data_IF_961578202572
#
_entry.id   IF_961578202572
#
_cell.length_a   1.000
_cell.length_b   1.000
_cell.length_c   1.000
_cell.angle_alpha   90.00
_cell.angle_beta   90.00
_cell.angle_gamma   90.00
#
_symmetry.space_group_name_H-M   'P 1'
#
loop_
_entity.id
_entity.type
_entity.pdbx_description
1 polymer ?
#
# COMPACT_ATOMS: atom_id res chain seq x y z
N UNK A 1 2.27 -25.77 4.82
CA UNK A 1 1.72 -23.99 4.87
C UNK A 1 2.16 -23.97 3.57
N UNK A 2 1.10 -23.55 2.63
CA UNK A 2 1.37 -22.56 1.84
C UNK A 2 2.28 -21.27 1.66
N UNK A 3 3.39 -21.54 1.39
CA UNK A 3 4.35 -19.97 1.50
C UNK A 3 3.82 -18.91 0.20
N UNK A 4 3.58 -18.03 0.69
CA UNK A 4 3.12 -16.95 0.11
C UNK A 4 3.79 -15.89 0.27
N UNK A 5 4.41 -15.11 -1.34
CA UNK A 5 5.33 -14.00 -0.94
C UNK A 5 4.71 -12.32 -1.00
N UNK A 6 5.83 -11.77 -1.15
CA UNK A 6 5.26 -10.31 -0.88
C UNK A 6 4.40 -9.67 -1.89
N UNK A 7 5.31 -10.66 -3.21
CA UNK A 7 4.65 -10.07 -4.36
C UNK A 7 2.98 -10.77 -4.70
N UNK A 8 2.95 -11.86 -4.31
CA UNK A 8 1.93 -12.31 -3.97
C UNK A 8 1.04 -11.59 -3.13
N UNK A 9 1.17 -10.95 -2.08
CA UNK A 9 0.42 -9.77 -1.10
C UNK A 9 0.00 -8.70 -2.13
N UNK A 10 1.00 -7.91 -2.77
CA UNK A 10 1.24 -6.62 -3.64
C UNK A 10 -0.02 -7.20 -5.09
N UNK A 11 -0.10 -8.72 -5.40
CA UNK A 11 -0.79 -8.79 -6.61
C UNK A 11 -2.33 -8.84 -6.05
N UNK A 12 -2.66 -9.35 -4.71
CA UNK A 12 -4.10 -9.49 -4.26
C UNK A 12 -4.30 -8.38 -3.96
N UNK A 13 -3.42 -7.21 -3.16
CA UNK A 13 -4.10 -5.66 -2.93
C UNK A 13 -4.55 -5.10 -4.70
N UNK A 14 -3.85 -5.27 -5.74
CA UNK A 14 -4.35 -4.87 -6.58
C UNK A 14 -5.62 -5.47 -7.37
N UNK A 15 -5.50 -6.76 -6.83
CA UNK A 15 -6.92 -7.50 -8.12
C UNK A 15 -7.82 -6.81 -6.93
N UNK A 16 -7.94 -6.56 -5.21
CA UNK A 16 -9.10 -5.94 -4.27
C UNK A 16 -9.26 -4.57 -5.20
N UNK A 17 -8.26 -3.94 -5.68
CA UNK A 17 -8.44 -2.42 -6.07
C UNK A 17 -9.11 -2.37 -7.61
N UNK A 18 -9.29 -3.29 -7.77
CA UNK A 18 -9.96 -3.76 -9.61
C UNK A 18 -11.17 -4.54 -9.04
N UNK A 19 -11.36 -4.38 -7.78
CA UNK A 19 -13.26 -4.86 -7.30
C UNK A 19 -13.28 -6.31 -7.20
N UNK A 20 -12.05 -7.34 -7.11
CA UNK A 20 -12.09 -8.38 -6.46
C UNK A 20 -12.44 -8.68 -5.43
N UNK A 21 -13.56 -9.48 -4.80
CA UNK A 21 -13.39 -9.66 -3.54
C UNK A 21 -12.13 -10.36 -2.73
N UNK A 22 -11.88 -9.80 -1.58
CA UNK A 22 -10.93 -10.20 -0.91
C UNK A 22 -10.88 -12.01 -0.30
N UNK A 23 -12.37 -12.33 -0.21
CA UNK A 23 -12.62 -14.38 -0.42
C UNK A 23 -11.54 -14.73 -1.31
N UNK A 24 -12.30 -14.01 -2.64
CA UNK A 24 -11.06 -14.50 -4.18
C UNK A 24 -10.36 -14.39 -3.99
N UNK A 25 -9.86 -13.51 -4.20
CA UNK A 25 -8.46 -12.64 -4.15
C UNK A 25 -7.27 -13.26 -3.18
N UNK A 26 -7.76 -14.07 -1.98
CA UNK A 26 -6.88 -14.72 -1.16
C UNK A 26 -6.98 -16.01 -1.64
N UNK A 27 -7.75 -16.85 -1.78
CA UNK A 27 -7.84 -18.22 -2.74
C UNK A 27 -6.95 -18.08 -3.89
N UNK A 28 -7.70 -17.46 -4.53
CA UNK A 28 -6.52 -17.43 -5.76
C UNK A 28 -4.99 -17.31 -5.68
N UNK A 29 -4.23 -16.54 -5.14
CA UNK A 29 -3.43 -16.23 -4.73
C UNK A 29 -2.72 -16.83 -3.21
N UNK A 30 -3.22 -18.24 -2.84
CA UNK A 30 -2.84 -18.26 -1.40
C UNK A 30 -2.84 -17.63 -0.04
N UNK A 31 -2.73 -16.50 -0.27
CA UNK A 31 -2.59 -15.60 0.76
C UNK A 31 -3.63 -15.47 1.98
N UNK A 32 -3.11 -15.47 3.24
CA UNK A 32 -4.34 -15.40 4.29
C UNK A 32 -4.67 -14.40 4.94
N UNK A 33 -5.96 -13.97 4.81
CA UNK A 33 -6.61 -13.29 4.83
C UNK A 33 -6.67 -12.34 6.02
N UNK A 34 -6.40 -13.09 7.04
CA UNK A 34 -5.45 -12.10 8.40
C UNK A 34 -4.18 -11.03 8.06
N UNK A 35 -3.14 -11.95 7.04
CA UNK A 35 -2.81 -11.09 6.43
C UNK A 35 -2.99 -9.91 5.81
N UNK A 36 -3.72 -10.30 4.78
CA UNK A 36 -4.18 -8.91 3.97
C UNK A 36 -5.20 -7.38 4.95
N UNK A 37 -5.77 -8.00 5.89
CA UNK A 37 -6.43 -7.12 6.65
C UNK A 37 -5.18 -6.45 7.43
N UNK A 38 -4.25 -7.33 7.90
CA UNK A 38 -3.27 -6.34 8.43
C UNK A 38 -2.53 -5.21 7.32
N UNK A 39 -2.26 -5.89 6.34
CA UNK A 39 -1.81 -4.84 5.53
C UNK A 39 -2.50 -3.70 5.04
N UNK A 40 -3.98 -4.01 5.03
CA UNK A 40 -4.98 -2.80 4.54
C UNK A 40 -5.11 -1.70 6.03
N UNK A 41 -5.37 -2.66 6.86
CA UNK A 41 -5.06 -1.69 8.35
C UNK A 41 -4.11 -1.19 8.40
N UNK A 42 -2.36 -1.45 8.53
CA UNK A 42 -1.14 -0.93 8.76
C UNK A 42 -1.42 -0.14 7.36
N UNK A 43 -1.54 -0.09 5.85
CA UNK A 43 -1.46 0.91 4.53
C UNK A 43 -2.38 1.76 5.16
N UNK A 44 -3.79 1.79 5.66
CA UNK A 44 -4.74 3.15 6.40
C UNK A 44 -4.06 4.02 7.10
N UNK A 45 -3.22 3.24 8.27
CA UNK A 45 -2.64 3.67 9.30
C UNK A 45 -1.63 5.37 8.72
N UNK A 46 -0.59 4.12 7.63
CA UNK A 46 0.46 5.24 7.14
C UNK A 46 -0.49 5.80 5.90
N UNK A 47 -1.46 6.09 5.16
CA UNK A 47 -1.67 6.94 4.33
C UNK A 47 -2.38 7.78 5.31
N UNK A 48 -3.59 7.75 6.38
CA UNK A 48 -3.94 8.69 7.42
C UNK A 48 -2.53 10.04 7.75
N UNK A 49 -1.29 8.94 7.98
CA UNK A 49 -0.47 9.87 8.72
C UNK A 49 0.70 10.12 7.42
N UNK A 50 0.32 10.00 6.50
CA UNK A 50 1.20 11.08 4.91
C UNK A 50 -0.38 11.81 4.73
N UNK A 51 -0.81 11.83 4.58
CA UNK A 51 -1.92 12.99 4.21
C UNK A 51 -2.01 14.05 5.43
N UNK A 52 -1.30 13.60 6.62
CA UNK A 52 -1.20 15.12 7.68
C UNK A 52 0.34 15.57 7.28
N UNK A 53 1.26 14.47 7.21
CA UNK A 53 2.88 14.48 6.56
C UNK A 53 3.06 15.18 5.18
N UNK A 54 2.43 15.27 4.25
CA UNK A 54 2.51 15.76 2.86
C UNK A 54 1.96 17.56 2.43
N UNK A 55 1.44 17.91 3.50
CA UNK A 55 1.23 19.47 3.93
C UNK A 55 2.60 20.45 4.00
N UNK A 56 3.34 19.64 4.16
CA UNK A 56 4.50 20.56 3.75
C UNK A 56 5.69 20.40 3.02
N UNK A 57 5.01 20.64 1.71
CA UNK A 57 4.99 20.96 0.60
C UNK A 57 6.56 21.94 0.50
N UNK A 58 7.76 21.99 -0.18
CA UNK A 58 8.89 22.37 0.35
C UNK A 58 8.74 23.88 -0.17
N UNK A 59 9.53 24.88 0.55
CA UNK A 59 9.13 25.80 0.52
C UNK A 59 10.26 26.21 -0.99
N UNK A 60 9.99 26.57 -1.73
CA UNK A 60 10.52 27.12 -3.44
C UNK A 60 11.51 27.91 -2.51
N UNK A 61 12.73 27.36 -2.70
CA UNK A 61 14.27 28.17 -2.90
C UNK A 61 14.92 27.77 -3.90
N UNK A 62 14.53 28.16 -5.16
CA UNK A 62 15.36 28.24 -6.52
C UNK A 62 15.81 29.36 -6.33
N UNK A 63 17.31 29.70 -5.99
CA UNK A 63 18.16 30.28 -6.32
C UNK A 63 19.90 29.61 -5.87
N UNK A 64 20.02 29.55 -7.23
CA UNK A 64 21.36 29.24 -7.61
C UNK A 64 21.65 29.73 -8.52
N UNK A 65 22.28 31.17 -8.50
CA UNK A 65 22.97 31.79 -9.64
C UNK A 65 24.35 31.93 -8.75
N UNK A 66 25.31 30.95 -9.15
CA UNK A 66 27.10 32.00 -8.90
C UNK A 66 27.12 32.36 -10.40
N UNK A 67 27.94 33.90 -10.75
CA UNK A 67 28.79 34.40 -11.57
C UNK A 67 28.72 35.90 -11.41
#
# INVERSE_FOLDING_TARGET
MKQYTEVDVSQTLGAMANGQSLKKASLELGVPRSTLQRRIRGAQLRDTAVSDQQRFSPTQEGHVTAS
#
